data_IF_197525406683
#
_entry.id   IF_197525406683
#
_cell.length_a   1.000
_cell.length_b   1.000
_cell.length_c   1.000
_cell.angle_alpha   90.00
_cell.angle_beta   90.00
_cell.angle_gamma   90.00
#
_symmetry.space_group_name_H-M   'P 1'
#
loop_
_entity.id
_entity.type
_entity.pdbx_description
1 polymer ?
#
# COMPACT_ATOMS: atom_id res chain seq x y z
N UNK A 1 -3.93 -28.36 -19.23
CA UNK A 1 -2.99 -27.99 -18.72
C UNK A 1 -2.95 -26.84 -18.35
N UNK A 2 -2.80 -26.87 -16.90
CA UNK A 2 -3.46 -24.88 -16.42
C UNK A 2 -2.01 -24.85 -16.42
N UNK A 3 -2.17 -23.17 -16.53
CA UNK A 3 -0.87 -22.11 -16.34
C UNK A 3 -0.81 -21.97 -15.02
N UNK A 4 0.54 -22.28 -14.55
CA UNK A 4 1.21 -21.84 -12.94
C UNK A 4 0.80 -20.41 -12.83
N UNK A 5 0.79 -19.83 -11.82
CA UNK A 5 0.63 -18.63 -11.56
C UNK A 5 1.88 -18.66 -11.07
N UNK A 6 2.99 -17.70 -10.82
CA UNK A 6 4.35 -17.34 -9.97
C UNK A 6 3.83 -15.76 -9.66
N UNK A 7 4.23 -15.31 -8.62
CA UNK A 7 4.65 -14.22 -7.93
C UNK A 7 5.91 -13.66 -9.05
N UNK A 8 7.13 -14.78 -9.50
CA UNK A 8 8.21 -14.25 -10.15
C UNK A 8 7.62 -13.80 -11.89
N UNK A 9 6.47 -13.68 -12.08
CA UNK A 9 5.77 -13.35 -13.53
C UNK A 9 5.29 -11.64 -13.13
N UNK A 10 5.43 -11.57 -12.28
CA UNK A 10 5.50 -9.88 -11.92
C UNK A 10 6.58 -8.91 -12.27
N UNK A 11 6.21 -8.29 -13.27
CA UNK A 11 6.85 -7.49 -13.55
C UNK A 11 7.16 -5.62 -13.38
N UNK A 12 6.23 -5.63 -12.75
CA UNK A 12 6.00 -4.12 -12.46
C UNK A 12 6.39 -3.99 -10.76
N UNK A 13 7.62 -2.44 -10.55
CA UNK A 13 7.81 -2.45 -9.15
C UNK A 13 6.68 -2.19 -8.10
N UNK A 14 7.01 -3.31 -6.95
CA UNK A 14 5.96 -3.13 -5.81
C UNK A 14 6.45 -2.41 -4.86
N UNK A 15 5.20 -1.77 -4.26
CA UNK A 15 5.42 -0.94 -2.67
C UNK A 15 4.32 -2.20 -1.85
N UNK A 16 5.40 -2.35 -0.75
CA UNK A 16 4.72 -3.57 -0.12
C UNK A 16 4.57 -2.48 1.44
N UNK A 17 3.46 -2.53 2.10
CA UNK A 17 3.51 -1.76 3.58
C UNK A 17 2.87 -3.08 4.62
N UNK A 18 3.61 -3.06 5.08
CA UNK A 18 2.96 -4.18 6.70
C UNK A 18 3.62 -3.54 8.06
N UNK A 19 2.71 -3.96 8.66
CA UNK A 19 2.52 -3.40 10.32
C UNK A 19 2.96 -4.14 11.36
N UNK A 20 4.02 -3.51 11.92
CA UNK A 20 4.41 -4.41 13.48
C UNK A 20 3.96 -5.55 14.26
N UNK A 21 2.45 -4.71 14.02
CA UNK A 21 1.90 -5.38 15.31
C UNK A 21 0.51 -5.92 15.07
N UNK A 22 0.48 -6.59 13.61
CA UNK A 22 -0.59 -7.34 12.95
C UNK A 22 -0.39 -8.35 12.86
N UNK A 23 -1.83 -9.38 13.75
CA UNK A 23 -1.65 -10.47 14.35
C UNK A 23 -2.26 -11.01 12.96
N UNK A 24 -3.20 -10.34 12.16
CA UNK A 24 -3.83 -11.28 10.96
C UNK A 24 -2.93 -11.04 10.03
N UNK A 25 -2.03 -10.59 9.82
CA UNK A 25 -1.32 -10.55 8.20
C UNK A 25 0.37 -10.08 9.16
N UNK A 26 0.78 -10.85 9.96
CA UNK A 26 2.34 -10.71 10.09
C UNK A 26 3.39 -10.45 9.17
N UNK A 27 3.66 -9.13 9.47
CA UNK A 27 4.47 -8.61 8.24
C UNK A 27 6.26 -9.33 8.32
N UNK A 28 6.16 -10.24 8.99
CA UNK A 28 7.48 -10.85 8.95
C UNK A 28 7.06 -12.22 7.67
N UNK A 29 5.60 -12.70 7.18
CA UNK A 29 5.13 -13.05 6.19
C UNK A 29 5.31 -12.22 5.16
N UNK A 30 4.82 -11.27 4.91
CA UNK A 30 5.11 -10.13 4.25
C UNK A 30 6.35 -10.03 3.38
N UNK A 31 7.18 -9.90 4.16
CA UNK A 31 8.66 -9.67 4.10
C UNK A 31 8.56 -10.92 2.66
N UNK A 32 8.59 -11.91 2.79
CA UNK A 32 8.73 -12.91 2.40
C UNK A 32 8.42 -12.85 0.13
N UNK A 33 8.02 -11.76 0.08
CA UNK A 33 7.28 -11.11 -1.39
C UNK A 33 9.01 -10.39 -2.03
N UNK A 34 9.51 -9.93 -0.93
CA UNK A 34 11.39 -9.76 -1.47
C UNK A 34 12.62 -10.91 -2.38
N UNK A 35 11.74 -11.68 -1.57
CA UNK A 35 12.70 -13.46 -2.39
C UNK A 35 11.60 -14.09 -3.21
N UNK A 36 10.20 -13.54 -3.29
CA UNK A 36 9.46 -14.62 -4.30
C UNK A 36 8.88 -13.54 -5.36
N UNK A 37 9.10 -12.50 -5.39
CA UNK A 37 8.75 -11.41 -6.63
C UNK A 37 9.96 -11.20 -7.18
N UNK A 38 10.23 -11.40 -8.66
CA UNK A 38 11.57 -11.15 -9.06
C UNK A 38 11.49 -8.98 -9.62
N UNK A 39 10.41 -8.23 -9.51
CA UNK A 39 10.48 -7.20 -9.31
C UNK A 39 11.31 -6.34 -8.27
N UNK A 40 11.55 -4.94 -8.78
CA UNK A 40 12.04 -4.17 -7.65
C UNK A 40 10.91 -4.00 -6.71
N UNK A 41 11.55 -4.19 -5.41
CA UNK A 41 10.14 -3.86 -4.03
C UNK A 41 10.93 -2.91 -3.73
N UNK A 42 9.95 -1.72 -2.93
CA UNK A 42 10.17 -1.03 -1.56
C UNK A 42 9.39 -1.75 -0.51
N UNK A 43 9.80 -2.03 0.64
CA UNK A 43 9.03 -2.98 1.80
C UNK A 43 9.27 -1.62 2.87
N UNK A 44 8.19 -0.89 2.97
CA UNK A 44 8.00 -0.27 4.14
C UNK A 44 6.93 -0.79 5.80
N UNK A 45 7.90 -0.64 6.49
CA UNK A 45 6.82 -1.42 7.87
C UNK A 45 6.59 -0.40 8.88
N UNK A 46 5.21 -0.17 9.07
CA UNK A 46 4.66 0.78 9.82
C UNK A 46 4.54 -0.08 11.29
N UNK A 47 4.39 1.20 12.08
CA UNK A 47 3.89 1.19 13.65
C UNK A 47 2.54 0.59 13.55
N UNK A 48 2.54 0.11 14.81
CA UNK A 48 0.77 -0.46 15.24
C UNK A 48 0.22 -1.30 14.65
N UNK A 49 -0.72 -1.92 14.54
CA UNK A 49 -1.96 -3.29 14.39
C UNK A 49 -2.09 -2.98 12.96
N UNK A 50 -3.09 -4.14 12.59
CA UNK A 50 -3.45 -4.12 11.41
C UNK A 50 -4.43 -2.90 10.94
N UNK A 51 -5.53 -2.33 11.21
CA UNK A 51 -6.21 -1.03 10.95
C UNK A 51 -5.46 0.20 11.79
N UNK A 52 -4.56 0.10 12.30
CA UNK A 52 -4.27 1.53 13.12
C UNK A 52 -2.83 1.87 12.20
N UNK A 53 -2.28 0.93 11.83
CA UNK A 53 -0.81 1.01 10.78
C UNK A 53 -1.09 1.20 9.79
N UNK A 54 -2.00 0.52 9.41
CA UNK A 54 -2.55 0.90 7.45
C UNK A 54 -3.27 1.96 7.47
N UNK A 55 -4.05 2.44 8.23
CA UNK A 55 -5.07 3.73 8.17
C UNK A 55 -3.75 5.09 8.95
N UNK A 56 -2.95 5.55 8.47
CA UNK A 56 -2.08 6.26 9.06
C UNK A 56 -2.44 7.89 8.22
N UNK A 57 -3.02 8.36 8.78
CA UNK A 57 -2.77 9.66 7.91
C UNK A 57 -1.98 10.54 8.44
N UNK A 58 -1.39 11.31 7.89
CA UNK A 58 -0.71 12.67 8.50
C UNK A 58 -0.41 13.38 9.59
N UNK A 59 -1.89 13.18 10.04
CA UNK A 59 -1.97 14.06 11.30
C UNK A 59 -2.37 13.38 12.83
N UNK A 60 -1.64 11.83 12.87
CA UNK A 60 -1.75 11.15 14.05
C UNK A 60 -0.20 10.32 14.23
N UNK A 61 0.63 10.86 14.54
CA UNK A 61 1.65 9.83 14.73
C UNK A 61 1.21 8.66 15.88
N UNK A 62 1.49 7.51 15.06
CA UNK A 62 1.79 6.21 16.06
C UNK A 62 2.98 5.81 16.08
N UNK A 63 3.42 5.29 18.24
CA UNK A 63 4.99 5.13 18.55
C UNK A 63 5.15 3.26 17.85
N UNK A 64 6.26 3.50 17.18
CA UNK A 64 6.69 1.62 16.97
C UNK A 64 7.31 1.23 18.00
N UNK A 65 6.86 -0.19 17.76
CA UNK A 65 7.19 -0.99 19.30
C UNK A 65 9.01 -1.68 18.60
N UNK A 66 9.62 -2.35 19.69
CA UNK A 66 11.07 -2.57 20.09
C UNK A 66 11.35 -4.12 19.40
N UNK A 67 10.85 -4.82 18.87
CA UNK A 67 11.51 -5.79 18.28
C UNK A 67 10.96 -6.94 16.97
N UNK A 68 11.50 -6.50 15.76
CA UNK A 68 12.23 -7.62 14.78
C UNK A 68 13.34 -7.09 14.26
N UNK A 69 14.50 -7.58 15.09
CA UNK A 69 15.94 -7.69 15.04
C UNK A 69 16.54 -7.38 13.25
N UNK A 70 16.77 -8.05 12.73
CA UNK A 70 17.50 -7.71 11.39
C UNK A 70 17.06 -6.47 10.15
N UNK A 71 15.75 -6.58 9.73
CA UNK A 71 15.58 -5.53 9.22
C UNK A 71 15.16 -4.49 9.34
N UNK A 72 14.76 -4.58 10.69
CA UNK A 72 14.44 -3.39 11.60
C UNK A 72 15.35 -2.63 12.36
N UNK A 73 16.78 -3.33 12.78
CA UNK A 73 17.90 -2.63 12.66
C UNK A 73 18.62 -2.19 11.73
N UNK A 74 18.42 -2.26 9.90
CA UNK A 74 18.86 -1.51 9.48
C UNK A 74 17.69 -0.49 8.78
N UNK A 75 16.82 -0.65 9.04
CA UNK A 75 15.68 0.18 8.59
C UNK A 75 15.91 1.54 9.37
N UNK A 76 15.61 2.85 8.79
CA UNK A 76 15.63 3.77 9.13
C UNK A 76 14.62 4.19 9.87
N UNK A 77 13.90 4.43 11.46
CA UNK A 77 13.13 4.81 11.78
C UNK A 77 12.57 6.29 11.26
N UNK A 78 11.12 6.43 10.86
CA UNK A 78 11.28 7.76 10.14
C UNK A 78 9.49 8.13 11.00
N UNK A 79 9.66 9.30 12.28
CA UNK A 79 8.08 9.69 12.29
C UNK A 79 6.95 10.08 11.81
N UNK A 80 5.79 9.38 12.16
CA UNK A 80 4.46 10.05 11.40
C UNK A 80 3.55 9.17 10.11
N UNK A 81 3.22 9.46 9.62
CA UNK A 81 2.70 8.45 8.67
C UNK A 81 3.17 8.34 7.24
N UNK A 82 3.36 7.06 6.93
CA UNK A 82 3.57 6.23 5.73
C UNK A 82 3.18 6.92 4.48
N UNK A 83 2.29 7.61 4.60
CA UNK A 83 1.61 8.46 3.46
C UNK A 83 2.49 8.92 2.42
N UNK A 84 3.13 9.75 2.68
CA UNK A 84 4.02 11.13 2.11
C UNK A 84 4.56 10.08 1.88
N UNK A 85 5.58 9.05 2.02
CA UNK A 85 6.69 7.74 1.29
C UNK A 85 6.07 7.29 0.36
N UNK A 86 4.38 6.76 0.20
CA UNK A 86 4.05 5.90 -0.74
C UNK A 86 3.44 7.33 -1.64
N UNK A 87 2.68 8.13 -1.63
CA UNK A 87 2.67 9.23 -2.39
C UNK A 87 3.88 9.53 -3.21
N UNK A 88 5.09 9.69 -2.62
CA UNK A 88 6.51 10.01 -2.95
C UNK A 88 6.72 8.77 -4.19
N UNK A 89 6.92 7.88 -3.96
CA UNK A 89 7.05 6.92 -4.64
C UNK A 89 6.13 7.03 -5.80
N UNK A 90 4.72 6.77 -5.69
CA UNK A 90 3.49 6.95 -6.86
C UNK A 90 4.22 7.77 -7.43
N UNK A 91 4.75 9.60 -7.33
CA UNK A 91 4.78 10.32 -8.26
C UNK A 91 5.83 9.78 -9.30
N UNK A 92 6.72 9.18 -8.57
CA UNK A 92 8.18 8.82 -9.34
C UNK A 92 7.34 7.67 -10.72
N UNK A 93 6.61 6.71 -10.16
CA UNK A 93 5.98 5.92 -10.85
C UNK A 93 4.92 6.04 -11.53
N UNK A 94 4.68 7.51 -11.62
CA UNK A 94 3.42 8.26 -12.41
C UNK A 94 4.04 8.50 -14.03
N UNK A 95 3.18 8.78 -14.97
CA UNK A 95 3.10 9.89 -15.82
C UNK A 95 3.16 11.20 -15.10
N UNK A 96 3.98 11.96 -16.84
CA UNK A 96 4.11 13.59 -16.03
C UNK A 96 2.61 14.41 -15.43
N UNK A 97 2.46 15.28 -14.68
CA UNK A 97 1.13 15.68 -14.17
C UNK A 97 1.00 16.14 -15.71
N UNK A 98 -0.74 15.95 -15.77
CA UNK A 98 -1.84 16.65 -16.75
C UNK A 98 -2.94 17.52 -16.43
N UNK A 99 -2.98 18.46 -16.87
CA UNK A 99 -4.82 19.05 -16.15
C UNK A 99 -5.48 17.68 -15.78
N UNK A 100 -6.35 18.28 -15.10
CA UNK A 100 -7.15 17.48 -14.82
C UNK A 100 -8.29 17.17 -15.39
N UNK A 101 -8.80 16.13 -15.95
CA UNK A 101 -9.76 15.79 -17.04
C UNK A 101 -11.45 16.55 -16.79
N UNK A 102 -11.77 17.49 -17.45
CA UNK A 102 -13.26 17.98 -16.74
C UNK A 102 -13.92 16.69 -17.01
N UNK A 103 -14.96 16.26 -16.12
CA UNK A 103 -15.85 15.30 -15.98
C UNK A 103 -17.19 16.22 -17.06
N UNK A 104 -16.74 16.11 -18.27
CA UNK A 104 -17.66 16.45 -19.55
C UNK A 104 -18.45 15.20 -19.96
N UNK A 105 -19.92 14.86 -20.28
CA UNK A 105 -20.02 14.35 -20.92
C UNK A 105 -20.20 13.00 -19.70
N UNK A 106 -20.08 12.39 -18.71
CA UNK A 106 -20.35 11.28 -18.07
C UNK A 106 -21.85 11.15 -17.61
N UNK A 107 -22.88 11.74 -17.86
CA UNK A 107 -24.24 11.36 -18.08
C UNK A 107 -24.51 10.84 -18.85
N UNK A 108 -23.64 11.08 -19.99
CA UNK A 108 -24.36 9.99 -21.31
C UNK A 108 -23.70 8.71 -21.19
N UNK A 109 -22.80 8.72 -20.38
CA UNK A 109 -22.07 7.27 -19.89
C UNK A 109 -22.86 6.66 -19.22
N UNK A 110 -23.32 6.95 -18.73
CA UNK A 110 -24.83 5.95 -18.04
C UNK A 110 -24.08 5.87 -15.95
N UNK A 111 -23.85 7.24 -15.51
CA UNK A 111 -23.18 6.80 -14.29
C UNK A 111 -23.94 5.78 -13.19
N UNK A 112 -23.35 5.23 -12.29
CA UNK A 112 -24.18 4.31 -11.38
C UNK A 112 -24.61 5.36 -10.41
N UNK A 113 -24.42 6.34 -10.39
CA UNK A 113 -24.70 7.24 -8.98
C UNK A 113 -23.92 7.71 -8.37
N UNK A 114 -23.90 8.35 -7.71
CA UNK A 114 -23.12 9.13 -6.56
C UNK A 114 -22.29 8.39 -5.68
N UNK A 115 -21.16 8.45 -5.40
CA UNK A 115 -19.98 7.64 -4.54
C UNK A 115 -20.86 7.97 -3.16
N UNK A 116 -20.97 6.51 -2.15
CA UNK A 116 -20.07 5.65 -2.17
C UNK A 116 -20.64 4.19 -3.33
N UNK A 117 -21.81 4.43 -3.70
CA UNK A 117 -23.04 3.99 -4.65
C UNK A 117 -23.45 2.77 -3.69
N UNK A 118 -24.41 1.67 -3.80
CA UNK A 118 -25.44 0.95 -2.92
C UNK A 118 -24.90 -0.60 -2.73
N UNK A 119 -24.04 -0.91 -3.10
CA UNK A 119 -23.24 -2.31 -2.97
C UNK A 119 -22.90 -2.10 -1.24
N UNK A 120 -22.24 -0.89 -0.42
CA UNK A 120 -21.51 -1.09 0.83
C UNK A 120 -22.38 -0.96 1.63
N UNK A 121 -24.00 -0.06 1.08
CA UNK A 121 -24.91 -0.34 2.12
C UNK A 121 -26.21 -1.69 2.13
N UNK A 122 -25.24 -2.68 1.09
CA UNK A 122 -26.62 -3.96 1.52
C UNK A 122 -26.13 -4.60 2.46
N UNK A 123 -26.99 -5.57 3.09
CA UNK A 123 -26.23 -6.50 4.50
C UNK A 123 -27.25 -7.93 3.79
#
# INVERSE_FOLDING_TARGET
>A
MGRGHDLADVTLPLFVVATERDHVSPWRSGCKILRMAHSPATFLLASGGHNVGIISPPHGAGKAPDDPQEWLAAAPASEGSWWPVWSGWLARHSRRHVAAALVQGLEESGLPGDAPGSYVHRT
#
